data_IF_671633974754
#
_entry.id   IF_671633974754
#
_cell.length_a   1.000
_cell.length_b   1.000
_cell.length_c   1.000
_cell.angle_alpha   90.00
_cell.angle_beta   90.00
_cell.angle_gamma   90.00
#
_symmetry.space_group_name_H-M   'P 1'
#
loop_
_entity.id
_entity.type
_entity.pdbx_description
1 polymer ?
#
# COMPACT_ATOMS: atom_id res chain seq x y z
N UNK A 1 61.26 -7.75 -4.45
CA UNK A 1 60.53 -7.01 -4.58
C UNK A 1 59.66 -7.68 -5.57
N UNK A 2 59.06 -8.72 -5.16
CA UNK A 2 57.16 -9.57 -5.23
C UNK A 2 56.24 -9.48 -4.31
N UNK A 3 56.08 -8.44 -3.51
CA UNK A 3 54.66 -8.05 -3.17
C UNK A 3 53.78 -7.22 -3.56
N UNK A 4 54.10 -6.62 -4.66
CA UNK A 4 53.36 -5.52 -4.91
C UNK A 4 51.79 -6.06 -5.76
N UNK A 5 52.29 -7.37 -6.75
CA UNK A 5 51.10 -8.01 -7.25
C UNK A 5 49.83 -8.41 -6.68
N UNK A 6 50.05 -9.15 -5.46
CA UNK A 6 48.97 -9.71 -4.58
C UNK A 6 47.90 -8.87 -4.37
N UNK A 7 48.45 -7.90 -3.46
CA UNK A 7 47.93 -6.50 -2.74
C UNK A 7 46.04 -6.15 -3.99
N UNK A 8 46.97 -5.98 -5.54
CA UNK A 8 46.10 -5.69 -6.22
C UNK A 8 45.32 -6.48 -6.47
N UNK A 9 45.61 -7.78 -6.86
CA UNK A 9 44.45 -8.50 -7.44
C UNK A 9 43.57 -8.94 -6.24
N UNK A 10 43.63 -9.08 -4.75
CA UNK A 10 42.63 -8.75 -3.65
C UNK A 10 41.89 -7.59 -3.70
N UNK A 11 42.52 -6.70 -4.23
CA UNK A 11 41.15 -5.53 -4.20
C UNK A 11 40.28 -5.27 -5.80
N UNK A 12 40.86 -6.09 -6.82
CA UNK A 12 39.72 -6.35 -7.72
C UNK A 12 39.01 -7.52 -7.38
N UNK A 13 38.92 -8.27 -6.60
CA UNK A 13 38.03 -9.30 -6.28
C UNK A 13 37.17 -9.14 -5.26
N UNK A 14 37.57 -8.22 -4.15
CA UNK A 14 36.98 -7.51 -3.87
C UNK A 14 35.91 -6.20 -4.16
N UNK A 15 36.62 -5.69 -5.15
CA UNK A 15 35.33 -4.69 -5.70
C UNK A 15 34.76 -5.23 -6.86
N UNK A 16 35.25 -6.39 -7.63
CA UNK A 16 34.16 -7.41 -8.14
C UNK A 16 32.90 -7.69 -7.25
N UNK A 17 33.19 -8.29 -6.02
CA UNK A 17 32.28 -9.18 -4.85
C UNK A 17 31.45 -7.95 -4.55
N UNK A 18 31.72 -6.40 -4.41
CA UNK A 18 30.83 -5.60 -4.13
C UNK A 18 29.76 -4.72 -5.29
N UNK A 19 30.46 -5.31 -6.37
CA UNK A 19 29.79 -5.01 -7.71
C UNK A 19 28.72 -5.85 -8.05
N UNK A 20 28.88 -7.14 -7.57
CA UNK A 20 27.72 -8.61 -8.03
C UNK A 20 26.82 -8.16 -7.22
N UNK A 21 27.37 -8.10 -5.17
CA UNK A 21 26.09 -7.41 -4.72
C UNK A 21 25.42 -6.46 -4.69
N UNK A 22 26.07 -5.20 -5.32
CA UNK A 22 25.24 -4.36 -6.05
C UNK A 22 24.41 -4.51 -7.18
N UNK A 23 24.63 -5.33 -7.64
CA UNK A 23 24.09 -5.71 -9.21
C UNK A 23 22.62 -6.85 -8.40
N UNK A 24 22.76 -7.56 -7.66
CA UNK A 24 21.67 -8.35 -7.09
C UNK A 24 20.90 -7.53 -6.07
N UNK A 25 21.56 -7.05 -5.55
CA UNK A 25 20.63 -6.01 -5.15
C UNK A 25 19.49 -4.80 -5.96
N UNK A 26 20.20 -4.46 -7.12
CA UNK A 26 19.45 -4.20 -8.15
C UNK A 26 18.42 -5.18 -8.77
N UNK A 27 18.65 -6.48 -8.83
CA UNK A 27 18.05 -7.52 -9.03
C UNK A 27 17.25 -7.62 -8.45
N UNK A 28 16.98 -7.41 -7.27
CA UNK A 28 16.13 -7.89 -6.17
C UNK A 28 14.69 -6.30 -5.81
N UNK A 29 15.47 -5.34 -6.33
CA UNK A 29 14.85 -4.21 -6.48
C UNK A 29 13.80 -3.91 -8.18
N UNK A 30 14.31 -4.81 -8.68
CA UNK A 30 13.98 -5.27 -10.31
C UNK A 30 13.12 -6.20 -10.34
N UNK A 31 11.90 -6.42 -9.19
CA UNK A 31 11.67 -7.17 -9.22
C UNK A 31 9.88 -5.97 -9.82
N UNK A 32 9.55 -5.85 -10.61
CA UNK A 32 8.19 -5.04 -11.11
C UNK A 32 7.34 -5.61 -10.30
N UNK A 33 7.28 -4.96 -9.00
CA UNK A 33 6.00 -4.97 -8.23
C UNK A 33 4.86 -4.11 -9.06
N UNK A 34 4.60 -4.31 -10.50
CA UNK A 34 3.40 -4.00 -10.81
C UNK A 34 2.15 -4.55 -10.17
N UNK A 35 1.56 -3.62 -9.83
CA UNK A 35 0.71 -4.12 -8.71
C UNK A 35 -0.44 -5.02 -8.90
N UNK A 36 -0.03 -5.61 -8.32
CA UNK A 36 -1.17 -7.14 -8.41
C UNK A 36 -2.46 -6.52 -7.11
N UNK A 37 -2.29 -5.58 -6.13
CA UNK A 37 -3.57 -5.00 -5.71
C UNK A 37 -3.72 -3.46 -6.07
N UNK A 38 -4.71 -2.91 -6.09
CA UNK A 38 -5.47 -1.93 -5.78
C UNK A 38 -5.16 -1.69 -4.30
N UNK A 39 -5.15 -0.52 -4.18
CA UNK A 39 -5.42 0.02 -2.82
C UNK A 39 -6.09 0.89 -2.80
N UNK A 40 -7.15 1.39 -1.46
CA UNK A 40 -8.05 2.68 -1.39
C UNK A 40 -7.93 3.39 0.04
N UNK A 41 -7.85 3.83 -0.03
CA UNK A 41 -7.94 4.76 1.17
C UNK A 41 -8.71 5.86 1.58
N UNK A 42 -9.80 5.22 3.03
CA UNK A 42 -10.84 6.16 3.38
C UNK A 42 -10.04 7.02 4.77
N UNK A 43 -10.55 8.21 4.98
CA UNK A 43 -10.36 8.93 6.02
C UNK A 43 -11.93 8.98 6.49
N UNK A 44 -11.93 8.78 7.65
CA UNK A 44 -13.29 8.69 8.27
C UNK A 44 -13.09 10.01 9.15
N UNK A 45 -12.64 10.83 8.76
CA UNK A 45 -13.05 12.32 9.45
C UNK A 45 -14.12 13.03 8.53
N UNK A 46 -13.65 12.58 6.97
CA UNK A 46 -14.17 13.50 5.69
C UNK A 46 -15.96 12.56 5.94
N UNK A 47 -15.82 11.66 6.64
CA UNK A 47 -17.54 10.94 6.64
C UNK A 47 -18.36 11.33 7.97
N UNK A 48 -19.32 11.67 7.32
CA UNK A 48 -20.29 12.16 8.14
C UNK A 48 -21.59 10.86 8.93
N UNK A 49 -20.99 10.73 10.15
CA UNK A 49 -21.70 9.16 10.88
C UNK A 49 -22.37 9.78 11.40
N UNK A 50 -24.07 8.88 11.62
CA UNK A 50 -24.51 9.62 12.42
C UNK A 50 -25.66 8.65 12.59
N UNK A 51 -25.57 7.61 14.42
CA UNK A 51 -26.78 6.63 14.39
C UNK A 51 -28.26 6.69 13.42
N UNK A 52 -28.51 8.00 14.22
CA UNK A 52 -29.99 8.18 13.58
C UNK A 52 -30.30 8.87 12.05
N UNK A 53 -29.01 8.58 10.92
CA UNK A 53 -29.66 8.25 9.30
C UNK A 53 -30.34 7.94 9.22
N UNK A 54 -31.39 8.19 8.24
CA UNK A 54 -32.16 7.51 7.35
C UNK A 54 -31.34 7.41 6.15
N UNK A 55 -31.68 6.54 5.36
CA UNK A 55 -31.26 6.22 4.19
C UNK A 55 -31.69 7.36 2.66
N UNK A 56 -32.32 7.88 2.90
CA UNK A 56 -32.85 9.34 2.53
C UNK A 56 -31.65 10.46 2.63
N UNK A 57 -31.38 10.36 3.73
CA UNK A 57 -30.56 11.36 4.26
C UNK A 57 -28.91 11.13 3.59
N UNK A 58 -28.58 9.82 3.68
CA UNK A 58 -27.16 9.07 3.31
C UNK A 58 -27.32 9.16 1.70
N UNK A 59 -28.66 8.84 0.72
CA UNK A 59 -28.23 8.72 -0.34
C UNK A 59 -28.16 10.35 -0.81
N UNK A 60 -28.67 11.11 -0.50
CA UNK A 60 -28.86 12.64 -0.34
C UNK A 60 -26.93 13.04 -0.33
N UNK A 61 -26.46 12.88 0.77
CA UNK A 61 -25.03 13.18 1.22
C UNK A 61 -24.49 12.72 -0.09
N UNK A 62 -24.41 11.38 -0.88
CA UNK A 62 -23.65 10.38 -1.66
C UNK A 62 -24.61 11.72 -2.73
N UNK A 63 -25.11 11.66 -3.23
CA UNK A 63 -25.58 12.94 -4.43
C UNK A 63 -24.17 14.22 -4.29
N UNK A 64 -24.14 14.59 -3.11
CA UNK A 64 -23.47 15.48 -3.41
C UNK A 64 -21.64 15.39 -2.67
N UNK A 65 -21.22 14.07 -3.27
CA UNK A 65 -20.18 13.75 -2.83
C UNK A 65 -19.71 13.34 -1.45
N UNK A 66 -20.68 13.15 -0.63
CA UNK A 66 -20.41 13.41 0.92
C UNK A 66 -20.48 11.35 1.30
N UNK A 67 -19.26 11.34 1.93
CA UNK A 67 -19.63 9.90 2.18
C UNK A 67 -20.59 9.77 3.99
N UNK A 68 -21.93 9.09 3.70
CA UNK A 68 -22.01 9.25 5.09
C UNK A 68 -22.76 7.59 5.20
N UNK A 69 -22.74 7.54 6.75
CA UNK A 69 -23.19 6.03 7.06
C UNK A 69 -23.56 6.49 8.65
N UNK A 70 -24.57 4.96 8.99
CA UNK A 70 -24.88 5.23 10.37
C UNK A 70 -24.08 5.06 11.38
N UNK A 71 -23.23 4.14 10.73
CA UNK A 71 -21.25 3.57 11.63
C UNK A 71 -20.50 3.41 10.65
N UNK A 72 -19.23 3.12 10.95
CA UNK A 72 -18.37 2.50 10.30
C UNK A 72 -18.71 1.13 9.71
N UNK A 73 -18.71 0.22 10.74
CA UNK A 73 -19.15 -1.05 10.29
C UNK A 73 -19.74 -1.03 8.81
N UNK A 74 -20.83 -0.34 9.02
CA UNK A 74 -21.97 -0.56 7.75
C UNK A 74 -21.18 -0.05 6.58
N UNK A 75 -20.23 0.59 6.63
CA UNK A 75 -19.44 1.57 5.56
C UNK A 75 -18.65 0.24 5.14
N UNK A 76 -17.76 -0.24 6.01
CA UNK A 76 -16.99 -1.55 6.27
C UNK A 76 -17.51 -2.47 5.13
N UNK A 77 -18.63 -2.66 5.82
CA UNK A 77 -19.07 -4.21 5.36
C UNK A 77 -19.57 -4.14 3.56
N UNK A 78 -20.50 -2.61 3.02
CA UNK A 78 -20.74 -2.07 1.99
C UNK A 78 -19.13 -2.08 1.34
N UNK A 79 -17.83 -1.76 1.81
CA UNK A 79 -16.89 -1.52 0.81
C UNK A 79 -16.48 -2.92 0.62
N UNK A 80 -16.23 -3.62 1.57
CA UNK A 80 -15.84 -5.32 1.75
C UNK A 80 -16.86 -6.31 0.56
N UNK A 81 -18.12 -5.88 0.38
CA UNK A 81 -19.04 -6.53 -0.69
C UNK A 81 -18.51 -6.09 -1.93
N UNK A 82 -17.67 -4.79 -2.46
CA UNK A 82 -17.61 -4.57 -3.57
C UNK A 82 -15.89 -5.45 -4.17
N UNK A 83 -15.83 -6.20 -3.24
CA UNK A 83 -14.18 -7.24 -3.11
C UNK A 83 -13.31 -6.28 -2.52
N UNK A 84 -13.70 -5.35 -1.75
CA UNK A 84 -12.11 -4.84 -1.00
C UNK A 84 -11.88 -5.48 0.23
N UNK A 85 -10.70 -5.53 0.51
CA UNK A 85 -10.21 -6.34 2.22
C UNK A 85 -9.47 -4.82 2.77
N UNK A 86 -10.25 -5.06 3.96
CA UNK A 86 -9.44 -4.18 4.78
C UNK A 86 -8.15 -4.68 5.93
N UNK A 87 -6.96 -3.96 5.23
CA UNK A 87 -5.68 -4.24 5.52
C UNK A 87 -5.52 -3.67 7.21
N UNK A 88 -5.96 -2.58 7.24
CA UNK A 88 -5.46 -1.67 8.12
C UNK A 88 -6.90 -0.37 8.97
N UNK A 89 -7.15 -0.27 9.90
CA UNK A 89 -7.74 0.64 10.49
C UNK A 89 -6.66 1.51 11.80
N UNK A 90 -6.36 2.28 11.96
CA UNK A 90 -5.76 3.63 12.92
C UNK A 90 -6.05 4.85 12.60
N UNK A 91 -6.15 5.48 13.69
CA UNK A 91 -6.16 6.78 13.69
C UNK A 91 -7.47 7.56 12.47
N UNK A 92 -8.28 6.59 12.21
CA UNK A 92 -9.12 7.22 11.65
C UNK A 92 -8.94 6.89 10.05
N UNK A 93 -8.04 5.97 9.65
CA UNK A 93 -7.52 5.70 8.07
C UNK A 93 -7.83 4.38 8.03
N UNK A 94 -8.79 4.17 7.33
CA UNK A 94 -9.12 2.79 6.68
C UNK A 94 -8.30 2.53 5.71
N UNK A 95 -7.96 1.48 5.39
CA UNK A 95 -6.67 1.29 4.33
C UNK A 95 -7.67 -0.04 3.46
N UNK A 96 -7.98 -0.50 2.59
CA UNK A 96 -8.03 -1.49 1.79
C UNK A 96 -7.49 -1.63 0.56
N UNK A 97 -7.52 -3.38 0.41
CA UNK A 97 -7.11 -3.53 -0.73
C UNK A 97 -7.65 -4.36 -1.80
N UNK A 98 -7.82 -4.84 -2.67
CA UNK A 98 -8.57 -6.22 -3.57
C UNK A 98 -6.92 -6.00 -4.92
N UNK A 99 -7.71 -7.71 -5.41
CA UNK A 99 -6.90 -8.01 -6.74
C UNK A 99 -6.93 -6.93 -7.46
N UNK A 100 -6.02 -6.48 -8.30
CA UNK A 100 -6.07 -6.09 -9.98
C UNK A 100 -6.25 -7.11 -11.02
N UNK A 101 -7.43 -6.65 -11.50
CA UNK A 101 -8.13 -7.66 -12.39
C UNK A 101 -7.64 -7.38 -13.54
#
# INVERSE_FOLDING_TARGET
MQERKSSSLILIVALAGLLGFALSLQAQSGGSASGRWEYRVLDTKDMLIHPAMTDAHIDEARRVGITAARNLDSEFDRIGAEGWELVSFADRIAVFKRPRN
#
